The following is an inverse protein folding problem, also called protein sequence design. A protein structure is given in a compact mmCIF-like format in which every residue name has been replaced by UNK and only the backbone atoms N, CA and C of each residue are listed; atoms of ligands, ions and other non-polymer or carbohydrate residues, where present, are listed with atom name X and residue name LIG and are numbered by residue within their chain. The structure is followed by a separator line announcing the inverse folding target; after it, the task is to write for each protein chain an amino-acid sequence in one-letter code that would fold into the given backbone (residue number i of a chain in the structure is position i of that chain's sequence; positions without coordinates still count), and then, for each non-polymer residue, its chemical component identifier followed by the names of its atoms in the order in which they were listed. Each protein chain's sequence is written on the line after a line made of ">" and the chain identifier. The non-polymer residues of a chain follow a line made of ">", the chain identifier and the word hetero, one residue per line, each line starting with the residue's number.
data_IF_078389345589
#
_entry.id   IF_078389345589
#
_cell.length_a   1.000
_cell.length_b   1.000
_cell.length_c   1.000
_cell.angle_alpha   90.00
_cell.angle_beta   90.00
_cell.angle_gamma   90.00
#
_symmetry.space_group_name_H-M   'P 1'
#
loop_
_entity.id
_entity.type
_entity.pdbx_description
1 polymer ?
#
# COMPACT_ATOMS: atom_id res chain seq x y z
N UNK A 1 -17.09 -1.73 -12.14
CA UNK A 1 -16.54 -1.60 -11.00
C UNK A 1 -16.30 -0.47 -11.09
N UNK A 2 -16.85 0.39 -9.69
CA UNK A 2 -16.34 1.98 -9.25
C UNK A 2 -15.06 1.57 -8.78
N UNK A 3 -14.31 2.57 -8.68
CA UNK A 3 -12.98 2.75 -8.00
C UNK A 3 -13.42 2.80 -6.27
N UNK A 4 -13.45 2.07 -5.54
CA UNK A 4 -14.04 2.41 -4.09
C UNK A 4 -13.12 3.80 -3.48
N UNK A 5 -12.19 3.97 -3.93
CA UNK A 5 -11.76 5.25 -3.49
C UNK A 5 -12.38 6.94 -3.92
N UNK A 6 -12.85 6.51 -5.08
CA UNK A 6 -13.64 7.76 -5.40
C UNK A 6 -14.81 7.84 -4.72
N UNK A 7 -15.65 6.77 -4.37
CA UNK A 7 -16.54 6.69 -3.90
C UNK A 7 -16.08 6.94 -2.21
N UNK A 8 -15.41 6.78 -1.49
CA UNK A 8 -14.93 7.09 -0.31
C UNK A 8 -14.68 9.26 -0.94
N UNK A 9 -14.06 9.76 -1.78
CA UNK A 9 -13.56 11.13 -2.11
C UNK A 9 -15.08 11.83 -2.15
N UNK A 10 -16.23 10.91 -2.70
CA UNK A 10 -17.85 11.40 -2.81
C UNK A 10 -18.29 12.02 -1.78
N UNK A 11 -18.50 10.39 -0.96
CA UNK A 11 -18.79 10.34 0.45
C UNK A 11 -18.61 11.73 0.99
N UNK A 12 -17.16 12.12 1.66
CA UNK A 12 -16.09 13.22 2.28
C UNK A 12 -16.85 14.46 2.12
N UNK A 13 -16.69 14.76 0.49
CA UNK A 13 -17.42 15.83 0.04
C UNK A 13 -18.89 16.17 -0.04
N UNK A 14 -19.62 15.22 0.73
CA UNK A 14 -20.93 15.18 0.71
C UNK A 14 -21.38 15.37 2.04
N UNK A 15 -20.19 14.81 2.85
CA UNK A 15 -20.47 15.24 4.65
C UNK A 15 -19.48 16.53 5.27
N UNK A 16 -18.83 16.81 4.80
CA UNK A 16 -17.96 17.67 4.58
C UNK A 16 -16.79 17.43 5.65
N UNK A 17 -16.37 15.98 5.43
CA UNK A 17 -15.53 15.20 5.86
C UNK A 17 -13.97 15.56 5.09
N UNK A 18 -12.95 15.29 6.11
CA UNK A 18 -11.73 15.79 5.59
C UNK A 18 -11.05 14.56 5.24
N UNK A 19 -10.72 14.27 3.64
CA UNK A 19 -10.04 12.56 3.28
C UNK A 19 -8.23 12.99 3.41
N UNK A 20 -8.09 12.15 3.91
CA UNK A 20 -6.00 11.89 3.99
C UNK A 20 -6.26 10.67 2.65
N UNK A 21 -6.01 11.39 1.24
CA UNK A 21 -5.82 10.00 0.27
C UNK A 21 -5.14 9.46 0.21
N UNK A 22 -4.56 8.03 1.03
CA UNK A 22 -3.79 7.41 1.44
C UNK A 22 -3.72 6.72 0.34
N UNK A 23 -5.00 6.23 -0.75
CA UNK A 23 -4.58 5.54 -1.75
C UNK A 23 -4.03 5.88 -3.02
N UNK A 24 -4.08 7.26 -2.96
CA UNK A 24 -3.15 8.10 -4.24
C UNK A 24 -1.88 8.31 -3.60
N UNK A 25 -1.60 8.63 -2.13
CA UNK A 25 -0.26 8.70 -1.50
C UNK A 25 0.41 7.19 -2.27
N UNK A 26 -0.30 6.09 -1.88
CA UNK A 26 0.38 4.82 -1.62
C UNK A 26 0.96 4.54 -3.20
N UNK A 27 -0.05 4.90 -4.12
CA UNK A 27 0.19 4.23 -5.46
C UNK A 27 1.56 5.25 -5.83
N UNK A 28 1.83 6.35 -5.13
CA UNK A 28 2.60 7.04 -6.16
C UNK A 28 4.11 6.65 -5.17
N UNK A 29 4.14 5.93 -3.83
CA UNK A 29 4.70 5.14 -3.16
C UNK A 29 5.37 3.83 -3.83
N UNK A 30 4.47 3.31 -4.71
CA UNK A 30 4.97 1.92 -5.07
C UNK A 30 4.86 2.23 -6.33
N UNK A 31 4.76 2.78 -7.23
CA UNK A 31 5.58 3.58 -8.70
C UNK A 31 6.75 4.14 -8.73
N UNK A 32 7.30 4.26 -7.52
CA UNK A 32 8.41 4.87 -7.56
C UNK A 32 9.37 3.89 -6.82
N UNK A 33 9.02 3.04 -6.08
CA UNK A 33 9.70 1.61 -5.77
C UNK A 33 9.53 0.84 -6.64
N UNK A 34 8.88 0.66 -7.90
CA UNK A 34 8.56 -0.11 -9.15
C UNK A 34 8.19 -1.45 -8.64
N UNK A 35 8.03 -2.65 -9.32
CA UNK A 35 7.20 -3.83 -8.82
C UNK A 35 8.71 -4.68 -8.27
N UNK A 36 9.60 -4.89 -8.45
CA UNK A 36 10.29 -5.57 -7.19
C UNK A 36 10.83 -5.32 -5.87
N UNK A 37 11.52 -4.25 -5.97
CA UNK A 37 11.10 -3.33 -4.75
C UNK A 37 9.59 -3.27 -3.90
N UNK A 38 8.86 -3.43 -4.31
CA UNK A 38 7.55 -3.13 -3.86
C UNK A 38 7.21 -4.11 -2.77
N UNK A 39 7.50 -5.47 -3.56
CA UNK A 39 7.68 -6.84 -3.02
C UNK A 39 8.31 -7.03 -1.73
N UNK A 40 9.35 -6.23 -1.52
CA UNK A 40 10.19 -5.99 -0.48
C UNK A 40 8.98 -5.97 0.54
N UNK A 41 7.91 -5.21 0.93
CA UNK A 41 6.68 -5.32 2.24
C UNK A 41 6.12 -6.52 2.32
N UNK A 42 6.26 -7.78 1.11
CA UNK A 42 5.68 -8.73 1.65
C UNK A 42 6.28 -9.62 3.16
N UNK A 43 5.12 -10.48 3.42
CA UNK A 43 5.44 -11.24 5.05
C UNK A 43 6.33 -11.49 5.11
N UNK A 44 7.00 -12.73 3.99
CA UNK A 44 7.86 -13.36 3.66
C UNK A 44 8.79 -13.39 2.73
N UNK A 45 9.58 -14.53 2.75
CA UNK A 45 10.44 -14.19 1.91
C UNK A 45 10.23 -14.51 0.38
N UNK A 46 10.69 -13.99 -0.66
CA UNK A 46 10.26 -14.10 -2.38
C UNK A 46 10.79 -15.34 -2.73
N UNK A 47 10.53 -16.07 -3.69
CA UNK A 47 10.39 -16.61 -4.26
C UNK A 47 11.60 -16.58 -5.42
N UNK A 48 12.45 -16.87 -6.23
CA UNK A 48 13.55 -16.64 -7.43
C UNK A 48 12.41 -16.37 -8.87
N UNK A 49 11.18 -17.31 -8.84
CA UNK A 49 10.23 -16.73 -9.61
C UNK A 49 9.16 -15.81 -9.50
N UNK A 50 8.98 -15.23 -8.51
CA UNK A 50 8.26 -14.39 -8.16
C UNK A 50 9.28 -12.81 -8.00
N UNK A 51 10.55 -13.27 -8.17
CA UNK A 51 11.77 -11.75 -8.03
C UNK A 51 11.53 -11.58 -9.86
N UNK A 52 11.44 -13.17 -10.23
CA UNK A 52 12.04 -12.73 -12.23
C UNK A 52 10.38 -12.62 -12.88
N UNK A 53 8.87 -12.67 -12.15
CA UNK A 53 8.01 -12.25 -12.80
C UNK A 53 7.52 -10.53 -12.48
N UNK A 54 7.88 -10.48 -11.29
CA UNK A 54 8.34 -8.65 -10.86
C UNK A 54 8.47 -8.01 -12.09
N UNK A 55 9.98 -8.07 -12.25
CA UNK A 55 11.06 -7.45 -13.33
C UNK A 55 10.87 -8.18 -14.71
N UNK A 56 10.01 -9.22 -15.29
CA UNK A 56 9.55 -9.53 -16.11
C UNK A 56 7.89 -8.68 -16.52
N UNK A 57 7.22 -7.83 -15.88
CA UNK A 57 6.12 -7.65 -15.53
C UNK A 57 5.03 -8.32 -15.45
N UNK A 58 5.24 -9.58 -15.61
CA UNK A 58 4.34 -10.78 -15.88
C UNK A 58 3.56 -11.66 -14.12
N UNK A 59 2.54 -12.11 -14.36
CA UNK A 59 2.11 -12.74 -12.96
C UNK A 59 2.09 -14.37 -12.55
N UNK A 60 2.36 -14.89 -12.02
CA UNK A 60 2.71 -16.10 -11.77
C UNK A 60 1.10 -17.36 -11.74
N UNK A 61 0.95 -18.08 -12.29
CA UNK A 61 -0.22 -18.97 -12.84
C UNK A 61 -0.84 -19.08 -10.90
N UNK A 62 -1.84 -19.07 -10.64
CA UNK A 62 -2.36 -19.51 -8.95
C UNK A 62 -2.25 -20.62 -8.78
N UNK A 63 -1.36 -21.02 -7.60
CA UNK A 63 -1.24 -22.59 -7.13
C UNK A 63 -2.24 -23.14 -6.78
N UNK A 64 -2.91 -24.45 -7.40
CA UNK A 64 -4.10 -25.11 -6.54
C UNK A 64 -3.41 -25.72 -5.59
N UNK A 65 -4.49 -25.36 -4.25
CA UNK A 65 -4.49 -26.46 -3.14
C UNK A 65 -3.16 -25.57 -2.29
N UNK A 66 -2.76 -24.54 -2.22
CA UNK A 66 -2.15 -23.83 -1.15
C UNK A 66 -3.33 -23.42 0.27
N UNK A 67 -2.50 -24.09 1.33
CA UNK A 67 -3.23 -22.70 2.33
C UNK A 67 -3.71 -21.47 1.93
N UNK A 68 -4.55 -21.18 2.64
CA UNK A 68 -4.62 -19.29 2.74
C UNK A 68 -3.67 -18.72 3.64
N UNK A 69 -2.55 -19.61 4.19
CA UNK A 69 -2.15 -18.90 5.81
C UNK A 69 -0.67 -19.68 4.87
N UNK A 70 0.58 -18.93 4.75
CA UNK A 70 1.70 -19.21 5.02
C UNK A 70 2.83 -19.08 3.84
N UNK A 71 2.46 -18.81 2.19
CA UNK A 71 3.71 -19.46 1.93
C UNK A 71 3.66 -18.30 0.57
N UNK A 72 2.64 -17.88 0.08
CA UNK A 72 2.63 -17.20 -1.26
C UNK A 72 2.16 -15.51 -0.33
N UNK A 73 2.98 -14.75 -0.87
CA UNK A 73 3.00 -13.35 -1.08
C UNK A 73 1.42 -12.80 -1.54
N UNK A 74 0.77 -12.63 -0.34
CA UNK A 74 -0.98 -12.32 -0.69
C UNK A 74 -0.99 -11.08 -1.12
N UNK A 75 -0.13 -9.74 -1.70
CA UNK A 75 -0.14 -8.61 -2.17
C UNK A 75 -0.94 -7.49 -1.09
N UNK A 76 -1.23 -8.13 -0.45
CA UNK A 76 -2.01 -7.38 0.32
C UNK A 76 -2.34 -7.06 1.92
N UNK A 77 -1.40 -7.86 2.86
CA UNK A 77 -0.31 -7.44 4.27
C UNK A 77 0.93 -7.01 4.10
N UNK A 78 1.00 -6.10 4.52
CA UNK A 78 2.55 -5.56 5.00
C UNK A 78 2.94 -6.21 5.82
N UNK A 79 4.37 -6.82 5.82
CA UNK A 79 5.08 -6.72 6.86
C UNK A 79 5.73 -5.09 7.73
N UNK A 80 6.40 -5.31 8.97
CA UNK A 80 6.76 -4.06 9.82
C UNK A 80 7.20 -2.83 9.02
N UNK A 81 8.11 -3.06 7.77
CA UNK A 81 8.80 -2.28 7.11
C UNK A 81 7.53 -1.73 6.33
N UNK A 82 6.64 -2.19 5.89
CA UNK A 82 5.89 -1.94 4.56
C UNK A 82 4.55 -1.11 5.51
N UNK A 83 4.49 -1.44 6.75
CA UNK A 83 3.30 -1.23 7.80
C UNK A 83 3.98 0.68 7.79
N UNK A 84 4.98 0.74 8.51
CA UNK A 84 6.12 1.86 9.35
C UNK A 84 6.12 2.94 7.63
N UNK A 85 6.29 2.34 6.53
CA UNK A 85 6.08 3.34 5.48
C UNK A 85 4.91 3.66 4.91
N UNK A 86 4.24 2.81 5.16
CA UNK A 86 2.68 3.55 5.02
C UNK A 86 2.03 4.62 6.01
N UNK A 87 2.05 4.27 7.31
CA UNK A 87 2.19 5.00 8.66
C UNK A 87 2.74 6.55 8.14
N UNK A 88 3.88 6.43 7.90
CA UNK A 88 4.63 7.87 7.05
C UNK A 88 4.51 8.35 6.38
N UNK A 89 3.41 8.04 5.38
CA UNK A 89 2.78 8.64 4.33
C UNK A 89 1.68 9.05 4.83
N UNK A 90 0.79 8.64 6.12
CA UNK A 90 -0.30 8.84 6.98
C UNK A 90 -0.25 10.07 8.08
N UNK A 91 1.33 10.21 8.22
CA UNK A 91 1.67 11.42 9.47
C UNK A 91 1.82 12.67 8.07
N UNK A 92 2.55 12.62 7.35
CA UNK A 92 2.94 13.55 6.19
C UNK A 92 1.52 14.41 5.54
N UNK A 93 0.22 13.36 5.04
CA UNK A 93 -0.81 14.13 5.52
C UNK A 93 -1.58 14.05 6.00
N UNK A 94 -1.26 14.26 7.14
CA UNK A 94 -1.76 15.00 8.41
C UNK A 94 -1.32 16.29 8.47
N UNK A 95 0.06 16.08 8.76
CA UNK A 95 0.67 17.61 9.18
C UNK A 95 0.59 18.80 7.83
N UNK A 96 0.29 18.06 6.42
CA UNK A 96 -0.34 19.12 5.57
C UNK A 96 -1.04 19.28 5.36
N UNK A 97 -2.10 19.17 5.92
CA UNK A 97 -3.72 19.24 5.65
C UNK A 97 -4.29 20.25 7.35
N UNK A 98 -3.76 19.24 8.10
CA UNK A 98 -3.77 20.28 9.57
C UNK A 98 -2.38 20.63 10.40
N UNK A 99 -1.84 21.41 10.03
CA UNK A 99 -0.66 21.90 10.44
C UNK A 99 -0.04 21.95 12.40
N UNK A 100 -0.87 22.44 12.91
CA UNK A 100 -1.56 22.25 14.31
C UNK A 100 -1.02 20.54 14.70
N UNK A 101 -1.21 19.52 14.04
CA UNK A 101 -1.10 17.89 14.36
C UNK A 101 0.64 17.64 13.58
N UNK A 102 1.25 18.58 13.38
CA UNK A 102 2.61 18.43 12.42
C UNK A 102 3.49 17.60 14.18
N UNK A 103 3.12 18.73 15.19
CA UNK A 103 4.30 18.01 16.52
C UNK A 103 4.07 17.07 16.78
N UNK A 104 2.81 16.26 16.80
CA UNK A 104 2.35 15.03 17.53
C UNK A 104 2.59 13.65 16.43
N UNK A 105 2.73 14.16 15.04
CA UNK A 105 2.76 12.68 14.15
C UNK A 105 4.11 12.68 13.70
N UNK A 106 5.48 13.74 14.05
CA UNK A 106 6.10 13.53 13.85
C UNK A 106 7.31 13.60 14.92
N UNK A 107 8.22 12.49 15.17
CA UNK A 107 8.82 12.73 16.37
C UNK A 107 9.49 13.90 16.50
#
# INVERSE_FOLDING_TARGET
>A
MIPWAEVVRNVASQTNTLVLDLNKASEQLFARLGPVRSMDFEGRPLTQQEIAAAKAGTTLAARQGGSKLGNQADYLHLNARGADDIASLVAKLLAARIPALAAHVFP
#
